data_IF_577529493876
#
_entry.id   IF_577529493876
#
_cell.length_a   1.000
_cell.length_b   1.000
_cell.length_c   1.000
_cell.angle_alpha   90.00
_cell.angle_beta   90.00
_cell.angle_gamma   90.00
#
_symmetry.space_group_name_H-M   'P 1'
#
loop_
_entity.id
_entity.type
_entity.pdbx_description
1 polymer ?
#
# COMPACT_ATOMS: atom_id res chain seq x y z
N UNK A 1 6.10 -2.74 -25.52
CA UNK A 1 4.76 -2.00 -25.66
C UNK A 1 3.97 -2.83 -25.18
N UNK A 2 4.15 -3.55 -23.90
CA UNK A 2 3.19 -4.66 -23.10
C UNK A 2 2.77 -3.82 -22.01
N UNK A 3 4.10 -3.00 -21.31
CA UNK A 3 3.46 -1.69 -20.30
C UNK A 3 2.46 -1.27 -20.48
N UNK A 4 2.08 -0.51 -21.75
CA UNK A 4 1.22 0.17 -21.97
C UNK A 4 -0.06 -0.50 -22.22
N UNK A 5 -0.37 -1.44 -22.59
CA UNK A 5 -1.23 -3.15 -23.40
C UNK A 5 -1.71 -3.23 -21.45
N UNK A 6 -0.83 -3.35 -20.68
CA UNK A 6 -1.15 -4.14 -19.41
C UNK A 6 -2.14 -2.77 -18.23
N UNK A 7 -1.05 -1.26 -18.37
CA UNK A 7 -1.80 -0.25 -17.65
C UNK A 7 -3.38 0.00 -18.52
N UNK A 8 -3.40 0.08 -19.50
CA UNK A 8 -4.87 0.29 -20.58
C UNK A 8 -5.97 -0.80 -20.37
N UNK A 9 -5.53 -1.92 -20.20
CA UNK A 9 -5.91 -3.38 -19.72
C UNK A 9 -6.94 -2.94 -17.99
N UNK A 10 -5.55 -2.75 -17.30
CA UNK A 10 -6.40 -1.91 -16.06
C UNK A 10 -6.57 -1.23 -16.05
N UNK A 11 -6.82 0.06 -16.56
CA UNK A 11 -7.46 1.32 -16.74
C UNK A 11 -8.70 0.80 -17.83
N UNK A 12 -8.64 0.14 -18.98
CA UNK A 12 -9.69 -0.28 -19.54
C UNK A 12 -10.76 -1.39 -19.02
N UNK A 13 -10.48 -2.10 -18.06
CA UNK A 13 -11.10 -2.87 -16.69
C UNK A 13 -11.98 -1.46 -16.01
N UNK A 14 -11.49 -0.57 -15.44
CA UNK A 14 -11.65 -0.24 -14.12
C UNK A 14 -12.77 1.10 -15.57
N UNK A 15 -12.27 1.46 -16.19
CA UNK A 15 -13.40 2.36 -17.33
C UNK A 15 -14.61 1.54 -17.64
N UNK A 16 -14.07 0.39 -18.76
CA UNK A 16 -14.96 -0.79 -19.08
C UNK A 16 -16.46 -1.28 -17.79
N UNK A 17 -15.68 -1.42 -16.58
CA UNK A 17 -16.78 -1.57 -15.77
C UNK A 17 -17.78 -0.61 -15.26
N UNK A 18 -17.18 1.04 -15.57
CA UNK A 18 -18.16 1.74 -15.49
C UNK A 18 -18.60 2.41 -16.67
N UNK A 19 -18.50 1.93 -17.68
CA UNK A 19 -18.77 2.43 -19.20
C UNK A 19 -19.80 1.38 -19.58
N UNK A 20 -19.51 0.04 -19.99
CA UNK A 20 -20.55 -0.70 -20.43
C UNK A 20 -21.36 -2.00 -19.44
N UNK A 21 -22.31 -1.17 -18.95
CA UNK A 21 -23.67 -1.66 -18.20
C UNK A 21 -24.34 -2.65 -19.53
N UNK A 22 -23.80 -3.63 -20.17
CA UNK A 22 -24.90 -4.57 -21.28
C UNK A 22 -23.92 -5.99 -21.64
N UNK A 23 -23.18 -6.51 -19.87
CA UNK A 23 -22.93 -7.60 -19.91
C UNK A 23 -23.99 -8.68 -17.94
N UNK A 24 -24.96 -8.44 -18.90
CA UNK A 24 -26.14 -9.06 -18.02
C UNK A 24 -26.15 -10.24 -17.10
N UNK A 25 -25.35 -11.36 -17.72
CA UNK A 25 -25.65 -12.63 -17.42
C UNK A 25 -23.90 -13.49 -16.87
N UNK A 26 -22.93 -12.66 -16.59
CA UNK A 26 -21.93 -13.86 -16.71
C UNK A 26 -21.27 -13.09 -15.53
N UNK A 27 -21.24 -11.87 -15.19
CA UNK A 27 -20.27 -10.94 -13.89
C UNK A 27 -21.42 -10.10 -13.29
N UNK A 28 -20.81 -10.34 -11.50
CA UNK A 28 -21.62 -9.81 -10.31
C UNK A 28 -21.56 -8.16 -10.96
N UNK A 29 -22.92 -7.22 -10.38
CA UNK A 29 -23.07 -5.97 -10.84
C UNK A 29 -22.07 -5.31 -10.50
N UNK A 30 -21.58 -4.13 -11.54
CA UNK A 30 -20.68 -3.31 -11.22
C UNK A 30 -20.42 -2.32 -9.53
N UNK A 31 -21.90 -3.13 -9.09
CA UNK A 31 -22.17 -1.97 -7.88
C UNK A 31 -22.46 -3.43 -6.69
N UNK A 32 -22.28 -4.87 -6.64
CA UNK A 32 -21.69 -5.64 -6.00
C UNK A 32 -19.70 -5.74 -5.61
N UNK A 33 -19.28 -5.34 -6.91
CA UNK A 33 -17.67 -5.47 -7.04
C UNK A 33 -17.54 -3.74 -6.04
N UNK A 34 -18.32 -2.87 -6.44
CA UNK A 34 -17.56 -1.55 -6.02
C UNK A 34 -17.77 -1.84 -4.73
N UNK A 35 -18.48 -2.48 -3.63
CA UNK A 35 -18.91 -2.80 -2.62
C UNK A 35 -17.97 -3.58 -1.62
N UNK A 36 -17.23 -4.20 -2.29
CA UNK A 36 -15.82 -5.01 -1.63
C UNK A 36 -15.18 -4.04 -0.87
N UNK A 37 -14.38 -4.11 0.29
CA UNK A 37 -13.62 -3.32 0.76
C UNK A 37 -12.31 -2.92 -0.03
N UNK A 38 -11.92 -2.20 -0.01
CA UNK A 38 -10.46 -1.74 -0.83
C UNK A 38 -9.19 -2.68 -0.19
N UNK A 39 -9.46 -3.11 0.90
CA UNK A 39 -8.03 -3.64 1.54
C UNK A 39 -8.42 -5.45 1.29
N UNK A 40 -9.60 -5.98 1.15
CA UNK A 40 -9.63 -7.23 0.64
C UNK A 40 -9.15 -6.99 -0.53
N UNK A 41 -9.68 -6.66 -1.55
CA UNK A 41 -9.28 -6.47 -3.20
C UNK A 41 -7.73 -6.19 -2.95
N UNK A 42 -7.38 -5.72 -1.98
CA UNK A 42 -5.76 -5.08 -2.07
C UNK A 42 -4.92 -6.84 -1.93
N UNK A 43 -5.29 -7.24 -0.89
CA UNK A 43 -5.04 -8.95 -0.09
C UNK A 43 -5.01 -10.14 -1.77
N UNK A 44 -6.59 -10.07 -2.14
CA UNK A 44 -6.52 -10.69 -3.25
C UNK A 44 -5.89 -10.78 -4.21
N UNK A 45 -5.70 -9.65 -4.53
CA UNK A 45 -4.36 -9.12 -5.67
C UNK A 45 -3.16 -9.45 -5.27
N UNK A 46 -2.85 -9.41 -4.06
CA UNK A 46 -1.25 -10.06 -3.78
C UNK A 46 -0.97 -11.12 -3.86
N UNK A 47 -2.30 -12.07 -3.22
CA UNK A 47 -1.99 -13.19 -3.44
C UNK A 47 -2.31 -14.10 -4.79
N UNK A 48 -2.72 -13.82 -6.00
CA UNK A 48 -2.85 -13.42 -7.63
C UNK A 48 -1.53 -13.23 -7.89
N UNK A 49 -0.84 -12.09 -7.34
CA UNK A 49 0.69 -12.13 -8.18
C UNK A 49 1.49 -13.20 -7.40
N UNK A 50 1.37 -13.60 -5.92
CA UNK A 50 2.24 -14.20 -5.44
C UNK A 50 2.28 -15.85 -6.14
N UNK A 51 0.73 -16.14 -6.42
CA UNK A 51 0.82 -17.64 -7.14
C UNK A 51 0.97 -17.44 -9.07
N UNK A 52 0.95 -16.33 -9.50
CA UNK A 52 1.33 -16.03 -10.53
C UNK A 52 2.31 -15.36 -10.84
N UNK A 53 3.79 -15.55 -10.23
CA UNK A 53 5.21 -14.27 -9.92
C UNK A 53 5.81 -14.76 -11.10
N UNK A 54 6.11 -16.21 -11.96
CA UNK A 54 6.53 -16.56 -12.88
C UNK A 54 5.80 -16.46 -13.91
N UNK A 55 5.10 -15.40 -13.96
CA UNK A 55 4.31 -14.66 -15.80
C UNK A 55 4.83 -13.06 -15.76
N UNK A 56 5.48 -12.50 -14.49
CA UNK A 56 5.55 -11.53 -14.20
C UNK A 56 7.06 -10.66 -14.09
N UNK A 57 7.80 -11.73 -13.49
CA UNK A 57 9.10 -11.41 -13.05
C UNK A 57 10.42 -12.30 -13.90
N UNK A 58 11.13 -12.01 -13.76
CA UNK A 58 12.22 -12.63 -14.28
C UNK A 58 12.34 -13.72 -13.83
N UNK A 59 12.64 -15.30 -14.40
CA UNK A 59 13.28 -16.58 -13.96
C UNK A 59 14.16 -16.60 -13.15
N UNK A 60 15.64 -15.66 -12.88
CA UNK A 60 16.28 -15.45 -12.28
C UNK A 60 16.06 -14.99 -10.49
N UNK A 61 15.01 -13.69 -10.59
CA UNK A 61 14.16 -13.33 -9.58
C UNK A 61 13.29 -13.33 -8.39
N UNK A 62 12.47 -14.40 -9.48
CA UNK A 62 11.27 -14.95 -8.97
C UNK A 62 11.38 -15.37 -7.24
N UNK A 63 12.43 -16.00 -7.28
CA UNK A 63 12.10 -16.52 -5.38
C UNK A 63 12.82 -15.35 -4.46
N UNK A 64 13.24 -14.12 -5.05
CA UNK A 64 13.14 -12.81 -4.29
C UNK A 64 12.16 -12.10 -3.81
N UNK A 65 11.41 -12.10 -5.24
CA UNK A 65 10.40 -11.56 -5.26
C UNK A 65 8.80 -12.32 -4.44
N UNK A 66 8.78 -13.66 -4.55
CA UNK A 66 8.21 -14.19 -3.99
C UNK A 66 8.05 -14.17 -2.67
N UNK A 67 9.19 -14.51 -1.99
CA UNK A 67 9.92 -14.68 -0.59
C UNK A 67 9.71 -12.65 -0.18
N UNK A 68 9.63 -11.89 -0.89
CA UNK A 68 9.30 -10.68 -0.31
C UNK A 68 7.94 -10.72 -0.01
N UNK A 69 7.09 -10.84 -1.22
CA UNK A 69 5.33 -10.46 -1.07
C UNK A 69 4.98 -11.65 -0.22
N UNK A 70 5.30 -12.87 0.09
CA UNK A 70 5.24 -13.73 1.40
C UNK A 70 5.29 -12.86 2.35
N UNK A 71 6.53 -12.18 2.83
CA UNK A 71 7.30 -11.98 4.02
C UNK A 71 6.01 -10.28 4.20
N UNK A 72 5.54 -9.34 3.48
CA UNK A 72 4.62 -8.58 3.30
C UNK A 72 3.04 -8.86 3.46
N UNK A 73 2.78 -10.02 2.88
CA UNK A 73 2.01 -10.75 3.34
C UNK A 73 1.43 -10.76 4.56
N UNK A 74 1.84 -11.95 5.04
CA UNK A 74 2.49 -12.19 6.71
C UNK A 74 2.47 -10.97 7.54
N UNK A 75 3.77 -9.73 7.43
CA UNK A 75 3.72 -8.72 8.16
C UNK A 75 2.17 -8.10 8.23
N UNK A 76 1.48 -7.82 7.22
CA UNK A 76 0.15 -7.51 6.89
C UNK A 76 -0.53 -8.03 7.30
N UNK A 77 -0.92 -9.03 7.56
CA UNK A 77 -2.07 -9.68 8.07
C UNK A 77 -1.51 -9.71 9.62
N UNK A 78 -0.57 -10.17 10.16
CA UNK A 78 -0.42 -10.12 11.38
C UNK A 78 -0.27 -8.89 12.06
N UNK A 79 -0.07 -7.63 11.59
CA UNK A 79 -0.31 -6.48 12.32
C UNK A 79 -1.39 -5.97 11.91
N UNK A 80 -2.21 -6.15 11.08
CA UNK A 80 -3.54 -5.60 10.87
C UNK A 80 -4.37 -6.34 11.53
N UNK A 81 -4.08 -8.20 11.26
CA UNK A 81 -5.62 -8.85 11.81
C UNK A 81 -5.49 -8.57 13.64
N UNK A 82 -3.97 -8.55 14.09
CA UNK A 82 -3.80 -7.82 15.46
C UNK A 82 -4.96 -6.92 16.25
N UNK A 83 -4.76 -6.17 15.39
CA UNK A 83 -5.04 -4.55 15.35
C UNK A 83 -7.13 -5.35 15.61
N UNK A 84 -7.95 -4.95 14.21
CA UNK A 84 -9.19 -5.70 14.14
C UNK A 84 -9.38 -6.61 14.72
N UNK A 85 -8.97 -7.96 15.47
CA UNK A 85 -9.45 -8.26 16.38
C UNK A 85 -10.20 -7.80 17.39
N UNK A 86 -8.66 -7.44 18.39
CA UNK A 86 -9.13 -6.41 19.39
C UNK A 86 -10.23 -5.42 19.34
N UNK A 87 -10.73 -4.36 18.24
CA UNK A 87 -11.66 -3.79 17.89
C UNK A 87 -12.89 -4.39 17.45
N UNK A 88 -12.86 -5.46 16.90
CA UNK A 88 -13.96 -6.40 16.38
C UNK A 88 -14.66 -6.77 17.84
N UNK A 89 -13.88 -7.00 18.76
CA UNK A 89 -13.94 -7.83 19.75
C UNK A 89 -15.15 -6.66 21.00
N UNK A 90 -14.69 -5.80 20.47
CA UNK A 90 -15.05 -4.11 21.42
C UNK A 90 -16.49 -3.78 20.63
N UNK A 91 -16.66 -4.55 19.51
CA UNK A 91 -17.85 -3.77 18.75
C UNK A 91 -17.71 -2.46 18.05
N UNK A 92 -16.40 -1.69 17.73
CA UNK A 92 -15.81 -0.51 17.10
C UNK A 92 -15.95 -1.59 15.55
N UNK A 93 -16.86 -0.20 14.67
CA UNK A 93 -16.56 -0.16 13.40
C UNK A 93 -15.43 -0.09 12.99
N UNK A 94 -14.38 -1.12 12.07
CA UNK A 94 -13.58 -1.06 11.73
C UNK A 94 -13.20 0.22 10.89
N UNK A 95 -12.65 1.30 11.11
CA UNK A 95 -12.62 2.26 9.71
C UNK A 95 -11.84 1.80 8.27
N UNK A 96 -10.98 1.17 8.77
CA UNK A 96 -10.32 0.04 7.07
C UNK A 96 -10.99 -0.41 6.78
N UNK A 97 -12.36 -1.02 6.94
CA UNK A 97 -12.88 -1.83 5.84
C UNK A 97 -14.53 -0.78 5.04
N UNK A 98 -13.92 0.41 6.00
CA UNK A 98 -15.24 1.74 5.88
C UNK A 98 -15.04 2.06 4.35
N UNK A 99 -14.03 1.61 3.46
CA UNK A 99 -14.06 2.83 1.96
C UNK A 99 -14.20 1.10 1.22
N UNK A 100 -15.06 1.49 0.10
CA UNK A 100 -15.41 0.46 -0.61
C UNK A 100 -14.15 0.63 -1.69
N UNK A 101 -14.34 -0.26 -2.33
CA UNK A 101 -13.60 -0.26 -3.50
C UNK A 101 -13.07 0.75 -4.86
N UNK A 102 -14.42 1.21 -5.37
CA UNK A 102 -14.54 2.58 -5.90
C UNK A 102 -13.77 3.78 -5.19
N UNK A 103 -14.10 4.25 -3.89
CA UNK A 103 -13.61 5.52 -3.21
C UNK A 103 -12.06 4.95 -2.62
N UNK A 104 -11.64 3.68 -2.01
CA UNK A 104 -10.35 3.50 -2.29
C UNK A 104 -9.39 3.61 -3.59
N UNK A 105 -9.99 3.27 -4.50
CA UNK A 105 -9.15 3.37 -5.57
C UNK A 105 -8.82 4.65 -6.19
N UNK A 106 -10.26 5.22 -6.00
CA UNK A 106 -10.03 7.14 -6.38
C UNK A 106 -9.04 7.64 -5.51
N UNK A 107 -9.28 7.75 -3.92
CA UNK A 107 -7.95 8.54 -3.84
C UNK A 107 -6.83 7.97 -3.59
N UNK A 108 -6.14 6.50 -3.66
CA UNK A 108 -4.80 6.08 -3.99
C UNK A 108 -4.15 6.65 -5.66
N UNK A 109 -5.47 7.00 -6.68
CA UNK A 109 -4.90 7.33 -7.83
C UNK A 109 -4.52 9.10 -7.79
N UNK A 110 -5.73 9.40 -6.97
CA UNK A 110 -5.33 10.93 -6.39
C UNK A 110 -4.26 11.16 -5.99
N UNK A 111 -3.70 10.55 -4.13
CA UNK A 111 -2.67 10.84 -4.14
C UNK A 111 -0.93 10.50 -4.93
N UNK A 112 -1.12 8.93 -5.55
CA UNK A 112 -0.29 8.92 -6.31
C UNK A 112 -0.15 9.98 -7.48
N UNK A 113 -1.15 10.27 -8.10
CA UNK A 113 -1.23 11.67 -9.31
C UNK A 113 -0.11 12.81 -8.32
N UNK A 114 -0.82 13.46 -7.40
CA UNK A 114 -0.55 14.56 -6.42
C UNK A 114 1.46 14.38 -6.47
N UNK A 115 1.27 13.21 -5.82
CA UNK A 115 3.35 12.71 -5.77
C UNK A 115 3.78 13.01 -7.00
N UNK A 116 3.34 12.37 -7.74
CA UNK A 116 3.77 12.34 -9.44
C UNK A 116 3.76 13.78 -9.69
N UNK A 117 3.13 14.48 -9.61
CA UNK A 117 3.51 15.76 -10.64
C UNK A 117 4.66 16.92 -9.49
N UNK A 118 3.76 16.52 -8.77
CA UNK A 118 5.38 17.25 -7.49
C UNK A 118 6.25 16.77 -7.44
N UNK A 119 6.47 15.64 -7.73
CA UNK A 119 8.21 15.37 -7.26
C UNK A 119 8.60 14.84 -8.95
N UNK A 120 7.56 14.49 -9.95
CA UNK A 120 7.98 13.85 -11.41
C UNK A 120 8.81 15.33 -12.05
N UNK A 121 8.04 16.60 -11.69
CA UNK A 121 8.55 17.77 -12.38
C UNK A 121 10.12 18.10 -11.98
N UNK A 122 10.49 17.34 -10.66
CA UNK A 122 11.97 17.65 -10.49
C UNK A 122 12.67 16.93 -10.09
N UNK A 123 12.63 15.50 -10.46
CA UNK A 123 13.82 14.42 -10.38
C UNK A 123 13.97 14.54 -11.51
N UNK A 124 14.92 13.76 -12.03
CA UNK A 124 15.65 13.41 -12.72
C UNK A 124 15.88 12.10 -12.64
N UNK A 125 15.09 10.83 -12.96
CA UNK A 125 14.61 9.63 -12.48
C UNK A 125 15.74 8.50 -13.01
N UNK A 126 16.69 7.58 -12.22
CA UNK A 126 17.52 6.73 -12.33
C UNK A 126 17.03 5.97 -13.74
N UNK A 127 16.83 5.28 -14.62
CA UNK A 127 16.15 4.73 -15.54
C UNK A 127 16.36 3.13 -14.99
N UNK A 128 16.10 2.44 -14.63
CA UNK A 128 15.36 1.06 -14.66
C UNK A 128 15.13 0.41 -16.46
N UNK A 129 15.96 -0.79 -16.15
CA UNK A 129 15.36 -1.61 -17.90
C UNK A 129 14.21 -2.00 -17.95
N UNK A 130 14.20 -1.50 -19.39
CA UNK A 130 12.96 -1.50 -19.78
C UNK A 130 11.96 -2.85 -19.88
N UNK A 131 12.67 -3.91 -19.50
CA UNK A 131 12.32 -5.76 -19.23
C UNK A 131 12.01 -5.37 -17.65
N UNK A 132 12.25 -4.45 -16.80
CA UNK A 132 11.67 -4.76 -15.35
C UNK A 132 10.97 -3.86 -15.24
N UNK A 133 10.58 -2.53 -16.14
CA UNK A 133 9.18 -1.53 -15.92
C UNK A 133 8.23 -2.21 -15.23
N UNK A 134 7.38 -3.01 -15.61
CA UNK A 134 6.48 -3.69 -15.85
C UNK A 134 6.15 -4.31 -14.32
N UNK A 135 7.31 -5.50 -14.11
CA UNK A 135 7.64 -6.02 -12.51
C UNK A 135 7.57 -5.48 -11.69
N UNK A 136 8.64 -3.96 -11.83
CA UNK A 136 8.77 -3.33 -11.03
C UNK A 136 7.66 -2.17 -10.23
N UNK A 137 6.82 -1.91 -11.26
CA UNK A 137 5.52 -1.22 -11.23
C UNK A 137 4.67 -1.67 -10.35
N UNK A 138 4.53 -2.86 -10.54
CA UNK A 138 3.31 -3.37 -10.20
C UNK A 138 4.10 -4.02 -8.62
N UNK A 139 5.25 -4.06 -8.45
CA UNK A 139 5.45 -4.50 -7.31
C UNK A 139 5.87 -3.45 -6.11
N UNK A 140 6.44 -2.33 -6.57
CA UNK A 140 6.30 -0.98 -5.74
C UNK A 140 4.97 -0.86 -5.40
N UNK A 141 4.56 -0.76 -6.26
CA UNK A 141 2.95 -0.28 -6.20
C UNK A 141 1.56 -0.56 -5.88
N UNK A 142 1.96 -2.19 -5.75
CA UNK A 142 0.84 -3.19 -5.10
C UNK A 142 0.84 -3.89 -4.10
N UNK A 143 2.28 -4.48 -3.83
CA UNK A 143 2.93 -4.63 -3.02
C UNK A 143 3.48 -4.20 -1.48
N UNK A 144 4.69 -3.16 -2.02
CA UNK A 144 5.47 -2.55 -1.14
C UNK A 144 4.93 -1.64 -0.47
N UNK A 145 4.44 -0.41 -1.83
CA UNK A 145 3.64 0.60 -0.82
C UNK A 145 2.36 0.28 0.09
N UNK A 146 1.33 -0.23 -0.37
CA UNK A 146 0.33 -1.04 -0.17
C UNK A 146 0.63 -1.38 1.53
N UNK A 147 1.55 -2.50 1.97
CA UNK A 147 1.55 -3.28 2.70
C UNK A 147 2.47 -2.23 3.86
N UNK A 148 3.77 -1.50 3.43
CA UNK A 148 4.31 -0.77 4.46
C UNK A 148 3.61 0.48 4.67
N UNK A 149 2.43 0.54 4.12
CA UNK A 149 1.51 1.91 4.72
C UNK A 149 0.46 0.87 5.90
N UNK A 150 0.12 -0.07 5.55
CA UNK A 150 -0.51 -1.17 6.65
C UNK A 150 -0.43 -1.24 8.10
N UNK A 151 0.87 -2.04 7.26
CA UNK A 151 2.00 -2.46 8.46
C UNK A 151 2.44 -0.73 9.88
N UNK A 152 3.28 -0.19 9.03
CA UNK A 152 3.56 1.13 9.80
C UNK A 152 2.80 2.65 9.80
N UNK A 153 1.45 3.09 9.21
CA UNK A 153 0.72 3.78 8.85
C UNK A 153 -0.36 3.54 9.79
N UNK A 154 -1.02 1.92 9.81
CA UNK A 154 -2.06 1.63 10.66
C UNK A 154 -2.01 0.41 11.74
N UNK A 155 -1.42 -0.86 11.17
CA UNK A 155 -1.64 -1.76 12.10
C UNK A 155 -0.20 -1.89 13.71
N UNK A 156 0.96 -1.53 12.92
CA UNK A 156 2.29 -1.09 13.98
C UNK A 156 2.05 -0.47 15.44
N UNK A 157 1.19 1.57 14.66
CA UNK A 157 1.29 2.30 15.65
C UNK A 157 0.18 1.83 16.46
N UNK A 158 -1.12 1.24 16.87
CA UNK A 158 -2.53 0.70 17.23
C UNK A 158 -1.89 -0.37 18.02
N UNK A 159 -0.75 -1.44 17.67
CA UNK A 159 -0.28 -2.41 18.20
C UNK A 159 0.51 -2.03 19.57
N UNK A 160 1.51 -0.63 19.08
CA UNK A 160 2.53 -0.33 20.12
C UNK A 160 1.55 0.85 21.01
N UNK A 161 0.14 1.39 20.81
CA UNK A 161 -0.14 1.99 21.51
C UNK A 161 -1.10 1.26 22.86
N UNK A 162 -1.54 -0.15 22.44
CA UNK A 162 -2.10 -1.21 23.33
C UNK A 162 -1.08 -1.66 24.43
N UNK A 163 0.15 -2.31 23.30
CA UNK A 163 1.48 -2.41 24.18
C UNK A 163 1.32 -1.57 25.16
N UNK A 164 1.87 0.09 24.84
CA UNK A 164 2.31 0.15 26.00
C UNK A 164 1.45 1.47 26.95
N UNK A 165 0.42 1.22 26.31
CA UNK A 165 -1.07 1.26 27.33
C UNK A 165 -1.50 0.49 28.65
N UNK A 166 -1.40 -0.57 27.90
CA UNK A 166 -1.77 -1.78 28.56
C UNK A 166 -2.96 -2.29 28.04
N UNK A 167 -3.62 -3.84 28.26
CA UNK A 167 -5.28 -4.02 27.77
C UNK A 167 -6.30 -2.94 28.01
N UNK A 168 -6.54 -2.52 28.89
CA UNK A 168 -7.70 -1.70 29.87
C UNK A 168 -7.85 -0.44 29.01
N UNK A 169 -7.01 0.48 28.47
CA UNK A 169 -7.20 1.68 27.71
C UNK A 169 -7.47 1.60 26.17
N UNK A 170 -8.96 2.20 25.80
CA UNK A 170 -9.76 2.57 25.11
C UNK A 170 -8.40 3.68 24.24
N UNK A 171 -8.25 3.52 22.62
CA UNK A 171 -7.70 4.76 22.15
C UNK A 171 -8.56 5.10 21.86
N UNK A 172 -9.10 6.73 22.07
CA UNK A 172 -10.02 7.29 21.51
C UNK A 172 -9.68 7.50 19.85
N UNK A 173 -11.01 7.34 19.41
CA UNK A 173 -10.59 7.49 17.91
C UNK A 173 -10.02 8.68 17.36
N UNK A 174 -8.85 7.98 16.53
CA UNK A 174 -8.07 9.40 16.32
C UNK A 174 -6.92 10.37 17.11
N UNK A 175 -6.42 9.43 18.30
CA UNK A 175 -5.45 9.83 18.93
C UNK A 175 -4.60 8.88 19.39
N UNK A 176 -4.15 8.27 18.14
CA UNK A 176 -3.05 7.75 18.39
C UNK A 176 -1.59 8.63 19.22
N UNK A 177 -1.13 7.61 20.40
CA UNK A 177 -0.25 8.64 21.11
C UNK A 177 0.56 9.15 20.23
N UNK A 178 1.14 10.53 20.47
CA UNK A 178 2.35 10.72 19.31
C UNK A 178 3.45 9.76 19.32
N UNK A 179 3.92 9.21 20.72
CA UNK A 179 4.60 8.34 20.87
C UNK A 179 4.48 6.81 19.69
N UNK A 180 3.49 6.18 19.82
CA UNK A 180 3.16 5.08 19.07
C UNK A 180 3.58 5.32 17.75
N UNK A 181 3.37 6.57 16.82
CA UNK A 181 3.43 7.24 15.79
C UNK A 181 4.79 7.25 15.38
N UNK A 182 5.47 7.77 16.42
CA UNK A 182 6.68 8.59 16.27
C UNK A 182 7.65 6.64 16.59
N UNK A 183 7.49 6.16 17.33
CA UNK A 183 8.06 4.42 17.23
C UNK A 183 7.90 3.92 16.02
N UNK A 184 6.67 3.62 15.39
CA UNK A 184 6.56 3.06 14.03
C UNK A 184 7.16 3.59 13.16
N UNK A 185 7.27 4.37 12.56
CA UNK A 185 8.40 6.11 12.07
C UNK A 185 9.79 5.34 12.22
N UNK A 186 10.39 5.08 13.70
CA UNK A 186 11.43 4.42 13.70
C UNK A 186 11.55 3.19 13.48
N UNK A 187 10.33 1.84 13.89
CA UNK A 187 10.43 0.95 13.27
C UNK A 187 10.66 0.80 11.84
N UNK A 188 9.72 1.96 11.00
CA UNK A 188 9.89 1.75 9.40
C UNK A 188 11.54 2.24 9.11
N UNK A 189 11.97 3.65 9.22
CA UNK A 189 13.37 3.94 8.94
C UNK A 189 14.62 2.57 9.33
N UNK A 190 14.54 2.08 10.27
CA UNK A 190 14.93 0.36 10.66
C UNK A 190 15.15 -0.69 9.34
N UNK A 191 13.56 -0.86 9.64
CA UNK A 191 13.43 -1.62 8.09
C UNK A 191 13.90 -1.25 6.92
N UNK A 192 14.48 -0.30 6.86
CA UNK A 192 14.84 0.50 5.50
C UNK A 192 16.59 0.46 5.37
N UNK A 193 17.16 0.30 6.94
CA UNK A 193 18.38 0.43 6.85
C UNK A 193 19.30 -0.49 6.25
N UNK A 194 18.52 -1.54 6.09
CA UNK A 194 19.28 -2.61 4.86
C UNK A 194 19.37 -2.49 3.50
N UNK A 195 18.63 -1.58 2.83
CA UNK A 195 18.33 -1.54 1.47
C UNK A 195 19.27 0.03 1.31
N UNK A 196 19.28 0.78 2.71
CA UNK A 196 20.00 2.19 3.00
C UNK A 196 21.66 1.33 3.07
N UNK A 197 21.92 0.44 2.97
CA UNK A 197 23.58 0.27 3.63
C UNK A 197 23.96 0.83 4.76
N UNK A 198 22.78 0.86 5.81
CA UNK A 198 22.99 1.50 6.86
C UNK A 198 23.57 2.97 7.29
N UNK A 199 23.26 3.68 5.73
CA UNK A 199 23.58 5.37 5.52
C UNK A 199 22.99 5.99 6.40
N UNK A 200 23.26 6.09 7.66
CA UNK A 200 22.49 7.77 8.43
C UNK A 200 21.61 8.54 7.54
N UNK A 201 22.12 9.04 6.50
CA UNK A 201 21.36 9.91 5.89
C UNK A 201 20.21 9.73 4.92
N UNK A 202 19.83 8.47 4.76
CA UNK A 202 19.17 7.98 3.97
C UNK A 202 18.13 7.33 5.33
N UNK A 203 18.56 6.97 6.07
CA UNK A 203 17.92 6.43 7.34
C UNK A 203 16.83 7.42 7.72
N UNK A 204 17.51 8.69 8.22
CA UNK A 204 16.71 9.87 8.84
C UNK A 204 15.70 10.52 7.65
N UNK A 205 16.24 10.24 6.35
CA UNK A 205 15.19 10.67 5.23
C UNK A 205 13.74 9.58 5.24
N UNK A 206 14.08 8.38 5.68
CA UNK A 206 12.71 7.55 5.30
C UNK A 206 12.20 7.60 6.72
N UNK A 207 12.71 8.08 7.68
CA UNK A 207 12.07 8.48 9.00
C UNK A 207 11.28 9.78 8.66
N UNK A 208 11.75 10.63 8.20
CA UNK A 208 10.68 12.24 7.68
C UNK A 208 9.87 11.72 6.70
N UNK A 209 10.24 11.00 5.44
CA UNK A 209 8.99 10.30 4.57
C UNK A 209 8.10 10.15 5.28
N UNK A 210 8.74 8.56 6.10
CA UNK A 210 7.50 8.31 7.15
C UNK A 210 6.60 8.96 7.89
N UNK A 211 6.79 9.96 8.67
CA UNK A 211 6.14 10.62 9.16
C UNK A 211 5.10 11.95 8.24
N UNK A 212 5.74 11.93 7.29
CA UNK A 212 4.84 12.71 6.35
C UNK A 212 3.86 11.98 5.58
N UNK A 213 4.13 10.96 5.38
CA UNK A 213 2.65 9.67 5.11
C UNK A 213 2.42 9.51 6.01
N UNK A 214 2.61 9.18 7.30
CA UNK A 214 1.93 9.03 8.94
C UNK A 214 0.61 10.66 8.28
N UNK A 215 1.11 11.93 8.43
CA UNK A 215 0.31 12.67 8.48
C UNK A 215 -0.59 12.92 7.18
N UNK A 216 -0.22 12.25 5.85
CA UNK A 216 -1.07 12.27 4.67
C UNK A 216 -1.87 11.00 5.08
N UNK A 217 -1.76 9.79 5.60
CA UNK A 217 -3.02 9.24 6.26
C UNK A 217 -3.51 9.70 7.20
N UNK A 218 -3.51 10.03 7.92
CA UNK A 218 -4.03 10.17 9.08
C UNK A 218 -5.11 12.25 8.69
N UNK A 219 -4.27 12.60 7.89
CA UNK A 219 -5.45 13.53 7.12
C UNK A 219 -6.38 13.53 6.31
N UNK A 220 -6.05 12.59 5.14
CA UNK A 220 -6.92 12.43 4.04
C UNK A 220 -7.12 11.02 3.69
N UNK A 221 -6.50 10.16 4.53
CA UNK A 221 -6.86 8.30 4.53
C UNK A 221 -6.06 7.28 4.15
N UNK A 222 -5.64 5.63 4.79
CA UNK A 222 -4.18 5.43 4.29
C UNK A 222 -4.61 5.28 3.14
N UNK A 223 -5.35 5.15 1.95
CA UNK A 223 -5.30 4.73 0.57
C UNK A 223 -4.77 5.88 -0.03
N UNK A 224 -4.73 7.25 0.15
CA UNK A 224 -3.96 8.67 -0.14
C UNK A 224 -2.85 8.21 -0.14
N UNK A 225 -2.30 7.95 1.31
CA UNK A 225 -0.94 7.42 1.78
C UNK A 225 -0.20 6.19 1.01
N UNK A 226 -1.22 5.51 0.67
CA UNK A 226 -0.52 4.51 -0.48
C UNK A 226 -0.48 4.64 -1.56
N UNK A 227 -1.24 5.11 -1.63
CA UNK A 227 -0.85 6.46 -3.29
C UNK A 227 0.68 7.15 -3.64
N UNK A 228 0.52 7.73 -2.67
CA UNK A 228 1.91 8.88 -2.28
C UNK A 228 2.69 8.58 -2.31
N UNK A 229 2.82 7.30 -1.44
CA UNK A 229 3.90 6.32 -1.40
C UNK A 229 4.02 5.00 -2.70
N UNK A 230 3.79 4.64 -3.67
CA UNK A 230 3.62 3.94 -4.62
C UNK A 230 3.86 4.77 -5.05
N UNK A 231 3.93 6.20 -6.05
CA UNK A 231 4.13 6.88 -6.45
C UNK A 231 5.69 7.65 -6.66
N UNK A 232 6.17 7.47 -4.84
CA UNK A 232 7.43 8.39 -4.69
C UNK A 232 8.42 7.37 -4.42
N UNK A 233 7.87 5.58 -4.96
CA UNK A 233 8.73 4.37 -5.12
C UNK A 233 8.93 4.09 -6.47
N UNK A 234 8.26 4.74 -7.33
CA UNK A 234 8.28 4.53 -8.88
C UNK A 234 9.11 5.58 -8.95
N UNK A 235 9.18 6.94 -8.39
CA UNK A 235 10.11 8.14 -8.99
C UNK A 235 11.46 7.66 -8.50
N UNK A 236 11.91 7.51 -7.09
CA UNK A 236 12.86 7.26 -6.30
C UNK A 236 13.67 5.83 -7.02
N UNK A 237 12.89 4.36 -7.15
CA UNK A 237 13.03 3.63 -7.93
C UNK A 237 13.54 3.48 -9.60
N UNK A 238 13.20 4.73 -10.00
CA UNK A 238 13.24 4.98 -11.77
C UNK A 238 12.82 4.28 -12.79
N UNK A 239 11.38 3.84 -12.33
CA UNK A 239 10.32 3.09 -13.13
C UNK A 239 9.45 4.41 -13.84
N UNK A 240 9.32 5.78 -13.60
CA UNK A 240 8.26 6.72 -14.06
C UNK A 240 9.11 8.13 -13.69
#
# INVERSE_FOLDING_TARGET
MITGLVVLIFIGLLVGVTVFGSFKNVLFSVKEVGAIPFVIFLIIIQFFLLINIQSFVPASQVDKYRTAIMSYMILTIFFVGFTEKKDMFRGENLPFFSDTLVKGVTKFLFGFLVIWVVFGAFMNPSHVSGDKIGSEFIFFTLVVAVSEELIFRYGLPRYLYVFMRGNNVTSPKGVESGTAMVLSNVFFAIFHSTVYHFDPSSIMYAFIAGLLLYAVASKFGIEYSMGAHASYNLIVGGVI
#
